data_IF_981994175987
#
_entry.id   IF_981994175987
#
_cell.length_a   1.000
_cell.length_b   1.000
_cell.length_c   1.000
_cell.angle_alpha   90.00
_cell.angle_beta   90.00
_cell.angle_gamma   90.00
#
_symmetry.space_group_name_H-M   'P 1'
#
loop_
_entity.id
_entity.type
_entity.pdbx_description
1 polymer ?
#
# COMPACT_ATOMS: atom_id res chain seq x y z
N UNK A 1 -49.75 31.18 24.95
CA UNK A 1 -48.49 31.58 24.82
C UNK A 1 -47.79 30.29 25.72
N UNK A 2 -47.15 29.42 25.23
CA UNK A 2 -46.48 29.09 24.14
C UNK A 2 -45.90 27.47 24.71
N UNK A 3 -45.83 26.39 23.69
CA UNK A 3 -45.59 25.64 23.86
C UNK A 3 -44.31 25.30 23.31
N UNK A 4 -43.21 24.87 24.50
CA UNK A 4 -42.10 23.90 23.87
C UNK A 4 -42.03 23.19 23.61
N UNK A 5 -41.69 22.71 22.44
CA UNK A 5 -41.29 21.82 21.40
C UNK A 5 -39.16 21.26 21.69
N UNK A 6 -39.02 20.35 22.74
CA UNK A 6 -38.13 20.15 23.00
C UNK A 6 -37.45 19.13 21.58
N UNK A 7 -36.93 19.48 20.64
CA UNK A 7 -36.10 18.74 19.67
C UNK A 7 -34.91 17.70 20.00
N UNK A 8 -35.15 16.27 20.38
CA UNK A 8 -34.49 15.61 20.50
C UNK A 8 -33.75 15.35 19.15
N UNK A 9 -32.32 15.69 18.97
CA UNK A 9 -31.55 15.63 17.92
C UNK A 9 -31.04 14.22 18.54
N UNK A 10 -31.20 13.08 18.19
CA UNK A 10 -30.75 11.64 17.72
C UNK A 10 -29.11 11.83 17.07
N UNK A 11 -28.15 12.36 17.22
CA UNK A 11 -26.66 12.07 16.55
C UNK A 11 -26.59 10.47 16.38
N UNK A 12 -26.59 9.73 15.37
CA UNK A 12 -25.98 8.99 14.90
C UNK A 12 -24.57 8.65 14.77
N UNK A 13 -23.92 8.70 15.37
CA UNK A 13 -22.26 8.35 15.20
C UNK A 13 -22.79 7.03 14.78
N UNK A 14 -21.85 7.26 13.37
CA UNK A 14 -21.94 6.24 12.20
C UNK A 14 -20.14 5.98 13.01
N UNK A 15 -20.04 5.16 13.31
CA UNK A 15 -18.36 4.36 13.99
C UNK A 15 -18.06 3.95 12.24
N UNK A 16 -17.10 4.70 11.97
CA UNK A 16 -16.57 3.75 10.09
C UNK A 16 -16.34 2.95 10.71
N UNK A 17 -16.80 1.53 10.14
CA UNK A 17 -16.14 0.51 10.10
C UNK A 17 -14.79 0.08 9.76
N UNK A 18 -14.25 -0.34 10.84
CA UNK A 18 -12.86 -0.61 10.82
C UNK A 18 -12.31 -0.95 9.83
N UNK A 19 -12.05 -0.77 8.42
CA UNK A 19 -11.07 -1.23 7.44
C UNK A 19 -9.97 -1.53 7.90
N UNK A 20 -9.53 -3.27 7.48
CA UNK A 20 -8.97 -4.13 8.12
C UNK A 20 -7.45 -2.94 7.46
N UNK A 21 -6.60 -2.76 8.18
CA UNK A 21 -5.54 -2.02 7.85
C UNK A 21 -3.98 -3.04 7.76
N UNK A 22 -3.25 -3.18 6.88
CA UNK A 22 -2.34 -4.21 6.86
C UNK A 22 -0.72 -3.49 6.88
N UNK A 23 0.25 -3.87 7.66
CA UNK A 23 1.62 -2.77 6.74
C UNK A 23 1.81 -3.60 5.82
N UNK A 24 2.76 -2.93 5.00
CA UNK A 24 3.66 -3.53 4.03
C UNK A 24 5.12 -2.85 4.51
N UNK A 25 5.89 -3.84 4.05
CA UNK A 25 7.39 -3.77 4.02
C UNK A 25 7.71 -4.39 3.08
N UNK A 26 9.46 -3.85 2.35
CA UNK A 26 9.82 -4.41 1.45
C UNK A 26 10.83 -3.65 1.39
N UNK A 27 11.13 -4.41 -0.11
CA UNK A 27 13.28 -4.32 -0.60
C UNK A 27 12.86 -4.09 -2.50
N UNK A 28 12.86 -2.93 -2.89
CA UNK A 28 13.15 -3.01 -4.47
C UNK A 28 14.90 -2.95 -4.75
N UNK A 29 15.15 -3.70 -6.21
CA UNK A 29 15.86 -3.61 -6.61
C UNK A 29 17.18 -4.25 -6.14
N UNK A 30 18.22 -5.25 -7.38
CA UNK A 30 18.50 -6.25 -7.20
C UNK A 30 19.95 -6.82 -5.85
N UNK A 31 20.06 -5.09 -4.63
CA UNK A 31 20.85 -5.36 -4.11
C UNK A 31 20.06 -4.47 -2.72
N UNK A 32 18.75 -4.60 -3.07
CA UNK A 32 17.55 -3.88 -2.11
C UNK A 32 18.28 -2.44 -1.77
N UNK A 33 18.17 -1.50 -2.79
CA UNK A 33 18.74 0.02 -2.96
C UNK A 33 17.67 0.63 -2.38
N UNK A 34 16.30 -0.13 -2.67
CA UNK A 34 15.22 0.79 -1.83
C UNK A 34 14.45 0.17 -0.76
N UNK A 35 14.38 0.32 0.39
CA UNK A 35 13.07 0.09 1.32
C UNK A 35 12.02 1.10 1.38
N UNK A 36 10.97 -0.46 1.15
CA UNK A 36 9.51 0.22 1.15
C UNK A 36 8.29 0.27 2.33
N UNK A 37 7.78 1.28 2.46
CA UNK A 37 6.88 1.10 3.85
C UNK A 37 5.14 1.09 3.17
N UNK A 38 4.64 1.03 3.92
CA UNK A 38 3.03 1.41 3.56
C UNK A 38 2.40 0.46 4.92
N UNK A 39 0.94 1.47 5.04
CA UNK A 39 0.27 1.34 5.99
C UNK A 39 -1.12 1.75 4.46
N UNK A 40 -1.82 0.01 4.58
CA UNK A 40 -2.91 0.22 3.68
C UNK A 40 -4.33 -0.31 3.73
N UNK A 41 -5.28 0.45 3.74
CA UNK A 41 -6.48 0.30 3.98
C UNK A 41 -7.28 -0.96 3.33
N UNK A 42 -8.17 -2.13 3.80
CA UNK A 42 -9.08 -2.13 2.79
C UNK A 42 -9.89 -1.21 1.92
N UNK A 43 -10.29 -1.96 1.07
CA UNK A 43 -11.22 -0.82 -0.09
C UNK A 43 -12.32 -1.27 0.22
N UNK A 44 -12.69 -2.32 -0.29
CA UNK A 44 -13.88 -3.16 -0.66
C UNK A 44 -13.79 -4.31 0.10
N UNK A 45 -14.99 -4.93 0.44
CA UNK A 45 -15.46 -6.30 0.84
C UNK A 45 -15.75 -7.23 -0.03
N UNK A 46 -14.81 -7.92 -1.04
CA UNK A 46 -14.84 -8.54 -2.24
C UNK A 46 -13.40 -9.52 -2.01
N UNK A 47 -13.49 -10.41 -2.88
CA UNK A 47 -12.85 -11.93 -3.54
C UNK A 47 -12.19 -11.45 -4.72
N UNK A 48 -10.65 -11.39 -5.07
CA UNK A 48 -9.54 -11.17 -3.99
C UNK A 48 -10.32 -10.27 -3.23
N UNK A 49 -9.07 -10.16 -2.22
CA UNK A 49 -9.20 -8.72 -1.17
C UNK A 49 -8.31 -7.88 -2.11
N UNK A 50 -8.55 -6.11 -1.51
CA UNK A 50 -8.25 -4.98 -2.08
C UNK A 50 -7.52 -4.05 -1.19
N UNK A 51 -6.75 -3.85 -1.44
CA UNK A 51 -5.95 -2.87 -0.29
C UNK A 51 -5.26 -1.83 -0.56
N UNK A 52 -5.46 -0.54 -0.24
CA UNK A 52 -4.37 0.37 -0.94
C UNK A 52 -4.45 1.57 0.31
N UNK A 53 -3.06 2.29 -0.19
CA UNK A 53 -2.43 3.70 0.78
C UNK A 53 -1.48 4.04 0.42
N UNK A 54 -0.68 5.18 1.45
CA UNK A 54 0.55 5.83 1.09
C UNK A 54 1.45 4.88 1.28
N UNK A 55 2.69 5.60 0.01
CA UNK A 55 3.55 4.54 -0.17
C UNK A 55 4.61 5.26 0.52
N UNK A 56 6.05 5.40 0.77
CA UNK A 56 7.40 5.85 1.25
C UNK A 56 8.40 4.89 0.60
N UNK A 57 9.31 5.01 -0.17
CA UNK A 57 10.19 4.54 -0.15
C UNK A 57 11.58 5.27 -0.02
N UNK A 58 12.45 4.76 0.15
CA UNK A 58 13.65 5.27 0.93
C UNK A 58 15.16 4.68 0.25
N UNK A 59 16.20 5.57 -0.39
CA UNK A 59 17.22 4.62 -0.74
C UNK A 59 18.18 4.83 0.10
N UNK A 60 18.57 2.89 0.25
CA UNK A 60 18.99 2.85 1.83
C UNK A 60 20.74 2.45 1.05
N UNK A 61 20.91 2.54 -0.14
CA UNK A 61 22.19 1.82 -1.26
C UNK A 61 23.21 3.12 -1.11
N UNK A 62 22.73 4.86 -0.87
CA UNK A 62 23.28 5.84 -1.16
C UNK A 62 23.40 7.14 0.07
N UNK A 63 24.36 7.37 0.08
CA UNK A 63 25.02 8.01 1.47
C UNK A 63 24.73 9.89 0.87
N UNK A 64 23.87 10.62 1.30
CA UNK A 64 24.46 11.89 0.62
C UNK A 64 24.61 12.79 1.73
N UNK A 65 25.01 14.13 1.98
CA UNK A 65 25.16 14.98 2.98
C UNK A 65 23.82 15.41 3.17
N UNK A 66 22.82 15.30 2.55
CA UNK A 66 21.04 16.06 3.14
C UNK A 66 20.17 14.33 3.57
N UNK A 67 21.17 13.06 3.27
CA UNK A 67 20.61 12.10 4.03
C UNK A 67 19.83 11.17 2.83
N UNK A 68 19.55 10.10 3.04
CA UNK A 68 18.56 8.91 1.74
C UNK A 68 17.66 10.16 1.68
N UNK A 69 17.76 9.81 -0.17
CA UNK A 69 16.75 9.86 -1.17
C UNK A 69 15.80 9.31 -0.51
N UNK A 70 14.29 10.14 -0.32
CA UNK A 70 13.07 9.72 -0.36
C UNK A 70 11.98 10.06 -1.25
N UNK A 71 11.57 9.22 -1.92
CA UNK A 71 10.09 9.24 -2.65
C UNK A 71 8.89 9.15 -2.14
N UNK A 72 7.29 9.05 -2.17
CA UNK A 72 6.18 8.97 -1.90
C UNK A 72 5.43 8.67 -3.20
N UNK A 73 4.24 8.47 -2.48
CA UNK A 73 3.52 7.32 -3.43
C UNK A 73 2.52 6.87 -3.31
N UNK A 74 1.88 6.11 -3.67
CA UNK A 74 0.73 5.27 -3.16
C UNK A 74 0.96 3.86 -3.98
N UNK A 75 0.33 3.40 -3.12
CA UNK A 75 0.52 1.33 -3.70
C UNK A 75 -0.95 0.94 -3.52
N UNK A 76 -1.38 0.35 -4.57
CA UNK A 76 -2.78 -0.59 -4.16
C UNK A 76 -2.55 -2.26 -4.33
N UNK A 77 -2.68 -3.03 -3.71
CA UNK A 77 -2.81 -4.24 -3.51
C UNK A 77 -3.80 -4.98 -3.95
N UNK A 78 -3.61 -6.57 -4.49
CA UNK A 78 -4.90 -7.53 -4.59
C UNK A 78 -3.80 -8.77 -4.49
N UNK A 79 -4.83 -8.60 -3.36
CA UNK A 79 -4.61 -10.53 -2.34
C UNK A 79 -5.35 -11.73 -2.88
N UNK A 80 -4.50 -12.53 -3.36
CA UNK A 80 -5.46 -13.98 -3.67
C UNK A 80 -5.08 -14.79 -2.91
N UNK A 81 -5.48 -15.26 -1.84
CA UNK A 81 -5.12 -16.25 -0.77
C UNK A 81 -5.14 -18.06 -1.73
N UNK A 82 -5.84 -18.25 -2.22
CA UNK A 82 -6.05 -19.18 -2.98
C UNK A 82 -4.81 -19.72 -4.06
N UNK A 83 -4.46 -18.48 -4.52
CA UNK A 83 -3.07 -18.70 -5.53
C UNK A 83 -1.93 -18.16 -5.01
N UNK A 84 -1.64 -17.98 -3.72
CA UNK A 84 -0.36 -17.62 -2.89
C UNK A 84 0.34 -16.24 -4.08
N UNK A 85 -0.52 -15.43 -4.61
CA UNK A 85 -0.91 -14.31 -4.88
C UNK A 85 -0.58 -12.80 -4.84
N UNK A 86 0.29 -12.09 -5.35
CA UNK A 86 0.27 -11.02 -4.71
C UNK A 86 -0.10 -9.95 -5.69
N UNK A 87 -0.69 -8.96 -6.91
CA UNK A 87 -0.73 -8.09 -7.39
C UNK A 87 -0.63 -6.84 -7.06
N UNK A 88 0.60 -5.96 -7.32
CA UNK A 88 0.13 -4.58 -7.20
C UNK A 88 0.17 -3.55 -8.27
N UNK A 89 -0.38 -2.60 -8.33
CA UNK A 89 0.31 -1.39 -8.97
C UNK A 89 0.44 -0.29 -7.80
N UNK A 90 2.10 0.01 -7.73
CA UNK A 90 2.93 1.70 -7.29
C UNK A 90 2.74 2.23 -8.09
N UNK A 91 2.31 3.86 -7.63
CA UNK A 91 2.23 5.23 -8.14
C UNK A 91 3.47 5.78 -7.59
N UNK A 92 4.65 6.26 -7.94
CA UNK A 92 5.48 6.95 -7.48
C UNK A 92 5.71 8.38 -8.20
N UNK A 93 5.56 9.71 -7.75
CA UNK A 93 5.52 10.86 -8.53
C UNK A 93 4.84 10.89 -10.01
N UNK A 94 3.39 9.80 -10.02
CA UNK A 94 2.27 10.01 -11.51
C UNK A 94 3.05 8.71 -11.72
N UNK A 95 3.84 8.15 -12.07
CA UNK A 95 4.65 6.98 -12.68
C UNK A 95 4.14 5.78 -12.25
N UNK A 96 3.23 4.98 -12.48
CA UNK A 96 2.41 3.74 -12.45
C UNK A 96 3.45 2.36 -12.83
N UNK A 97 3.67 2.23 -11.88
CA UNK A 97 4.50 0.31 -12.40
C UNK A 97 3.19 -0.75 -11.74
N UNK A 98 3.45 -1.85 -12.19
CA UNK A 98 2.94 -3.19 -11.87
C UNK A 98 3.46 -4.40 -11.08
N UNK A 99 3.42 -4.67 -10.43
CA UNK A 99 4.08 -6.02 -9.91
C UNK A 99 3.34 -7.08 -9.86
N UNK A 100 3.34 -8.18 -9.85
CA UNK A 100 3.50 -9.55 -9.48
C UNK A 100 3.74 -10.25 -8.59
N UNK A 101 3.98 -10.62 -7.50
CA UNK A 101 4.76 -11.77 -6.76
C UNK A 101 3.84 -12.99 -6.04
N UNK A 102 4.56 -14.10 -6.16
CA UNK A 102 4.13 -14.99 -5.30
C UNK A 102 4.90 -15.50 -3.60
N UNK A 103 3.89 -15.33 -3.00
CA UNK A 103 4.17 -16.19 -1.47
C UNK A 103 5.10 -17.41 -1.68
N UNK A 104 5.88 -17.12 -0.70
CA UNK A 104 7.08 -18.24 -0.27
C UNK A 104 6.78 -17.92 1.23
N UNK A 105 8.19 -17.32 1.89
CA UNK A 105 8.52 -16.56 3.05
C UNK A 105 8.03 -15.07 2.54
N UNK A 106 8.05 -14.36 1.33
CA UNK A 106 7.69 -13.03 1.29
C UNK A 106 6.87 -12.84 -0.38
N UNK A 107 6.22 -12.08 -0.49
CA UNK A 107 5.67 -12.07 -1.95
C UNK A 107 7.20 -11.82 -2.60
N UNK A 108 7.57 -12.89 -3.61
CA UNK A 108 8.80 -12.38 -4.67
C UNK A 108 8.83 -11.95 -5.84
N UNK A 109 8.72 -11.00 -7.16
CA UNK A 109 8.00 -11.13 -7.78
C UNK A 109 8.94 -9.79 -8.68
N UNK A 110 8.56 -9.57 -9.46
CA UNK A 110 9.34 -8.20 -10.78
C UNK A 110 8.62 -7.10 -10.78
N UNK A 111 9.18 -5.95 -10.37
CA UNK A 111 7.79 -4.58 -10.82
C UNK A 111 8.59 -4.26 -12.23
N UNK A 112 7.40 -3.90 -12.71
CA UNK A 112 7.54 -3.13 -14.28
C UNK A 112 6.85 -1.94 -14.10
N UNK A 113 8.03 -1.03 -15.04
CA UNK A 113 7.68 0.83 -14.84
C UNK A 113 7.69 0.92 -16.15
N UNK A 114 7.03 1.74 -16.91
CA UNK A 114 7.13 2.39 -18.45
C UNK A 114 8.34 2.48 -18.72
N UNK A 115 8.74 2.41 -19.66
CA UNK A 115 10.37 2.67 -19.97
C UNK A 115 11.25 2.67 -19.00
N UNK A 116 11.27 1.69 -18.12
CA UNK A 116 12.53 0.96 -17.33
C UNK A 116 12.74 -0.48 -17.11
N UNK A 117 13.83 -0.97 -16.78
CA UNK A 117 13.80 -2.12 -16.76
C UNK A 117 13.12 -3.25 -15.95
N UNK A 118 12.89 -3.66 -16.03
CA UNK A 118 12.33 -4.54 -14.79
C UNK A 118 13.28 -4.57 -13.44
N UNK A 119 12.54 -4.77 -12.51
CA UNK A 119 13.40 -4.73 -11.47
C UNK A 119 13.26 -5.83 -10.46
N UNK A 120 13.60 -6.59 -9.32
CA UNK A 120 13.48 -7.55 -8.05
C UNK A 120 12.28 -6.50 -7.28
N UNK A 121 11.14 -6.82 -6.30
CA UNK A 121 10.89 -6.59 -5.49
C UNK A 121 10.25 -7.44 -4.68
N UNK A 122 10.56 -7.64 -3.35
CA UNK A 122 10.65 -8.64 -2.27
C UNK A 122 9.19 -7.66 -1.64
N UNK A 123 8.28 -7.76 -0.97
CA UNK A 123 7.19 -7.52 -0.04
C UNK A 123 6.35 -8.58 1.07
N UNK A 124 7.16 -7.92 2.35
CA UNK A 124 5.93 -8.49 3.40
C UNK A 124 4.61 -7.90 3.54
N UNK A 125 3.64 -8.59 3.88
CA UNK A 125 2.37 -8.29 4.61
C UNK A 125 1.98 -8.40 5.71
N UNK A 126 2.06 -7.40 7.06
CA UNK A 126 1.62 -7.61 8.43
C UNK A 126 0.52 -7.58 8.45
#
# INVERSE_FOLDING_TARGET
>A
MRAFLVLVVLGVLTTPAGAKSLQVVGYLGYLGEWELTATVAENASGTPKEYAGPLTMKHVGLCTQDGPEEKTGDIRLRISTSSSQLDATVSVAGDKCSYSGRLSDFYTGTMNCPDREPVPLKLWVK
#
